data_IF_195778754110
#
_entry.id   IF_195778754110
#
_cell.length_a   1.000
_cell.length_b   1.000
_cell.length_c   1.000
_cell.angle_alpha   90.00
_cell.angle_beta   90.00
_cell.angle_gamma   90.00
#
_symmetry.space_group_name_H-M   'P 1'
#
loop_
_entity.id
_entity.type
_entity.pdbx_description
1 polymer ?
#
# COMPACT_ATOMS: atom_id res chain seq x y z
N UNK A 1 -0.49 -20.00 -13.59
CA UNK A 1 -0.20 -19.53 -12.61
C UNK A 1 -1.11 -20.49 -11.14
N UNK A 2 -0.50 -19.89 -9.72
CA UNK A 2 -1.31 -20.25 -8.56
C UNK A 2 -2.51 -19.18 -8.39
N UNK A 3 -2.40 -18.02 -9.14
CA UNK A 3 -3.79 -17.22 -9.60
C UNK A 3 -4.50 -17.71 -10.49
N UNK A 4 -4.21 -17.96 -11.52
CA UNK A 4 -5.64 -18.56 -12.36
C UNK A 4 -5.76 -19.74 -11.92
N UNK A 5 -5.43 -20.52 -10.99
CA UNK A 5 -5.98 -21.59 -10.16
C UNK A 5 -7.06 -20.61 -9.56
N UNK A 6 -6.57 -19.94 -8.63
CA UNK A 6 -7.80 -19.38 -7.24
C UNK A 6 -9.04 -18.83 -8.63
N UNK A 7 -8.76 -18.29 -9.46
CA UNK A 7 -9.75 -17.64 -9.98
C UNK A 7 -10.70 -18.31 -11.05
N UNK A 8 -10.52 -20.00 -11.20
CA UNK A 8 -11.28 -20.74 -11.45
C UNK A 8 -12.18 -21.32 -10.52
N UNK A 9 -11.99 -21.24 -9.49
CA UNK A 9 -13.16 -21.37 -8.05
C UNK A 9 -14.52 -20.56 -8.56
N UNK A 10 -15.57 -21.25 -8.82
CA UNK A 10 -16.48 -20.26 -9.04
C UNK A 10 -16.90 -19.40 -8.55
N UNK A 11 -17.16 -19.97 -7.31
CA UNK A 11 -18.08 -18.35 -6.72
C UNK A 11 -16.84 -17.30 -6.24
N UNK A 12 -15.93 -16.89 -6.51
CA UNK A 12 -14.64 -15.99 -6.36
C UNK A 12 -14.82 -15.09 -7.44
N UNK A 13 -14.88 -13.30 -6.75
CA UNK A 13 -15.24 -12.85 -8.20
C UNK A 13 -13.82 -12.19 -8.29
N UNK A 14 -12.80 -11.75 -6.88
CA UNK A 14 -11.62 -11.04 -7.29
C UNK A 14 -10.84 -11.99 -6.97
N UNK A 15 -9.56 -11.92 -7.17
CA UNK A 15 -8.15 -12.38 -7.24
C UNK A 15 -7.81 -11.05 -6.33
N UNK A 16 -7.43 -11.07 -5.12
CA UNK A 16 -6.63 -10.02 -4.21
C UNK A 16 -5.22 -10.35 -4.00
N UNK A 17 -4.34 -9.15 -4.02
CA UNK A 17 -2.76 -9.47 -4.49
C UNK A 17 -2.21 -8.81 -2.87
N UNK A 18 -1.65 -9.46 -1.75
CA UNK A 18 -0.81 -9.01 -0.77
C UNK A 18 0.51 -9.38 -0.91
N UNK A 19 1.07 -7.98 -0.17
CA UNK A 19 2.64 -7.97 -0.47
C UNK A 19 3.19 -8.19 -1.81
N UNK A 20 2.51 -7.90 -2.72
CA UNK A 20 2.86 -7.58 -4.18
C UNK A 20 4.07 -6.53 -4.18
N UNK A 21 4.91 -6.37 -3.44
CA UNK A 21 6.18 -5.40 -3.48
C UNK A 21 7.46 -6.13 -3.20
N UNK A 22 8.46 -4.97 -3.29
CA UNK A 22 9.81 -5.63 -2.94
C UNK A 22 9.75 -5.53 -1.36
N UNK A 23 11.10 -6.05 -0.55
CA UNK A 23 11.17 -5.51 0.92
C UNK A 23 11.42 -3.98 0.79
N UNK A 24 11.27 -3.94 2.16
CA UNK A 24 10.97 -2.09 3.11
C UNK A 24 12.34 -1.64 2.53
N UNK A 25 12.75 -0.90 1.35
CA UNK A 25 13.81 -0.21 1.61
C UNK A 25 14.10 0.89 2.37
N UNK A 26 12.53 1.61 2.99
CA UNK A 26 12.69 2.80 3.71
C UNK A 26 11.54 1.60 4.32
N UNK A 27 11.52 1.51 6.05
CA UNK A 27 11.14 0.72 6.72
C UNK A 27 9.95 2.37 7.52
N UNK A 28 8.57 1.68 7.00
CA UNK A 28 7.97 2.67 7.82
C UNK A 28 7.74 3.60 9.24
N UNK A 29 7.85 4.24 9.47
CA UNK A 29 8.69 5.63 10.81
C UNK A 29 8.11 4.86 12.18
N UNK A 30 6.72 4.60 12.07
CA UNK A 30 6.10 4.08 12.86
C UNK A 30 6.68 2.93 13.59
N UNK A 31 7.48 2.14 12.81
CA UNK A 31 8.04 0.74 13.27
C UNK A 31 9.09 0.77 13.79
N UNK A 32 10.35 2.04 14.06
CA UNK A 32 11.65 2.18 13.84
C UNK A 32 11.87 2.13 15.32
N UNK A 33 11.01 2.63 16.25
CA UNK A 33 11.34 2.13 17.59
C UNK A 33 11.74 0.82 17.95
N UNK A 34 10.60 -0.20 17.18
CA UNK A 34 10.78 -1.67 17.47
C UNK A 34 11.75 -2.40 16.87
N UNK A 35 12.35 -1.77 16.21
CA UNK A 35 13.53 -2.77 15.27
C UNK A 35 14.35 -1.95 15.42
N UNK A 36 14.60 -0.85 16.56
CA UNK A 36 15.97 -0.05 16.84
C UNK A 36 16.72 0.25 15.05
N UNK A 37 15.92 0.87 14.35
CA UNK A 37 16.62 1.64 13.08
C UNK A 37 15.77 2.86 13.26
N UNK A 38 17.20 3.69 12.14
CA UNK A 38 17.04 5.31 11.66
C UNK A 38 16.81 4.69 10.01
N UNK A 39 15.93 5.29 9.22
CA UNK A 39 16.23 5.18 7.72
C UNK A 39 15.30 6.39 7.28
N UNK A 40 16.50 7.55 7.11
CA UNK A 40 15.92 8.47 7.11
C UNK A 40 16.25 8.72 5.29
N UNK A 41 16.79 7.89 4.62
CA UNK A 41 17.39 7.80 3.69
C UNK A 41 17.43 6.35 2.68
N UNK A 42 17.34 6.23 1.46
CA UNK A 42 17.26 4.68 1.14
C UNK A 42 19.18 4.62 1.05
N UNK A 43 19.03 3.36 1.59
CA UNK A 43 20.20 2.34 1.55
C UNK A 43 20.24 1.29 0.68
N UNK A 44 21.19 1.31 -0.42
CA UNK A 44 21.80 0.52 -0.95
C UNK A 44 21.58 -1.09 -0.54
N UNK A 45 22.19 -1.19 0.91
CA UNK A 45 22.12 -2.60 1.56
C UNK A 45 20.33 -2.94 1.65
N UNK A 46 19.65 -2.10 2.18
CA UNK A 46 17.94 -2.53 2.04
C UNK A 46 17.44 -2.67 0.98
N UNK A 47 17.97 -2.00 -0.20
CA UNK A 47 17.02 -2.45 -1.53
C UNK A 47 17.28 -3.57 -2.05
N UNK A 48 16.77 -4.55 -1.75
CA UNK A 48 17.26 -6.00 -2.70
C UNK A 48 16.91 -6.12 -3.91
N UNK A 49 16.96 -6.30 -5.10
CA UNK A 49 18.31 -7.47 -5.36
C UNK A 49 18.91 -6.62 -5.90
N UNK A 50 20.23 -7.45 -5.95
CA UNK A 50 21.51 -6.65 -6.79
C UNK A 50 22.15 -8.37 -7.05
N UNK A 51 21.37 -9.44 -7.53
CA UNK A 51 21.58 -10.56 -7.91
C UNK A 51 21.88 -10.41 -9.51
N UNK A 52 22.76 -11.88 -10.06
CA UNK A 52 23.58 -11.48 -11.44
C UNK A 52 22.44 -11.33 -12.42
N UNK A 53 21.78 -12.07 -12.41
CA UNK A 53 20.02 -11.68 -13.18
C UNK A 53 19.44 -10.20 -13.28
N UNK A 54 19.48 -9.64 -11.95
CA UNK A 54 18.71 -8.24 -12.15
C UNK A 54 19.71 -7.25 -12.41
N UNK A 55 20.97 -7.54 -12.25
CA UNK A 55 21.95 -6.65 -12.52
C UNK A 55 22.34 -6.93 -14.18
N UNK A 56 22.18 -8.00 -15.27
CA UNK A 56 22.66 -8.43 -16.16
C UNK A 56 20.91 -7.93 -17.08
N UNK A 57 19.79 -8.09 -16.69
CA UNK A 57 18.79 -7.63 -16.90
C UNK A 57 18.71 -5.96 -17.15
N UNK A 58 19.03 -5.18 -15.93
CA UNK A 58 19.22 -4.00 -15.88
C UNK A 58 20.23 -3.53 -16.53
N UNK A 59 21.46 -4.16 -16.92
CA UNK A 59 22.13 -3.67 -17.97
C UNK A 59 21.90 -3.73 -19.38
N UNK A 60 21.39 -4.63 -19.60
CA UNK A 60 20.75 -4.81 -20.62
C UNK A 60 19.98 -3.77 -21.26
N UNK A 61 18.90 -3.37 -20.83
CA UNK A 61 17.89 -2.49 -20.44
C UNK A 61 18.05 -1.17 -20.60
N UNK A 62 19.21 -0.63 -19.36
CA UNK A 62 19.44 1.10 -19.63
C UNK A 62 20.93 1.13 -20.27
N UNK A 63 21.77 0.14 -20.71
CA UNK A 63 23.39 0.06 -20.99
C UNK A 63 24.07 0.34 -19.70
N UNK A 64 23.57 0.72 -18.41
CA UNK A 64 24.27 0.98 -17.04
C UNK A 64 24.93 -0.13 -16.46
N UNK A 65 25.62 -0.67 -15.67
CA UNK A 65 26.84 -1.74 -15.18
C UNK A 65 26.26 -0.95 -13.51
N UNK A 66 25.25 -1.44 -13.11
CA UNK A 66 24.44 -0.38 -11.77
C UNK A 66 25.63 -1.16 -10.43
N UNK A 67 26.53 -2.27 -10.80
CA UNK A 67 27.90 -2.49 -9.77
C UNK A 67 28.92 -1.66 -9.73
N UNK A 68 28.76 -0.69 -11.18
CA UNK A 68 29.80 0.05 -11.65
C UNK A 68 29.19 1.48 -10.76
N UNK A 69 27.98 1.86 -10.45
CA UNK A 69 27.50 3.07 -9.61
C UNK A 69 28.01 3.38 -8.72
N UNK A 70 28.51 4.34 -7.73
CA UNK A 70 29.17 4.79 -6.52
C UNK A 70 28.04 4.52 -5.66
N UNK A 71 26.84 5.21 -5.59
CA UNK A 71 25.77 4.74 -4.95
C UNK A 71 24.45 4.64 -5.89
N UNK A 72 23.54 3.28 -5.83
CA UNK A 72 22.69 2.74 -7.04
C UNK A 72 21.86 3.47 -6.15
N UNK A 73 21.54 3.82 -5.36
CA UNK A 73 19.72 4.37 -4.43
C UNK A 73 20.00 5.97 -5.49
N UNK A 74 20.98 6.61 -5.80
CA UNK A 74 21.01 7.94 -6.59
C UNK A 74 20.75 7.38 -8.24
N UNK A 75 20.33 6.17 -8.40
CA UNK A 75 20.51 5.70 -9.66
C UNK A 75 18.89 5.71 -10.13
N UNK A 76 18.16 6.84 -10.63
CA UNK A 76 16.73 7.11 -11.13
C UNK A 76 16.41 5.92 -12.18
N UNK A 77 17.05 5.26 -13.29
CA UNK A 77 16.98 4.35 -14.00
C UNK A 77 16.71 2.85 -13.38
N UNK A 78 17.41 2.58 -12.40
CA UNK A 78 18.28 1.77 -11.46
C UNK A 78 16.47 1.37 -10.63
N UNK A 79 15.50 2.43 -10.04
CA UNK A 79 14.48 2.32 -9.32
C UNK A 79 13.63 2.64 -10.37
N UNK A 80 13.84 2.94 -11.29
CA UNK A 80 12.18 2.34 -12.45
C UNK A 80 12.38 1.40 -13.07
N UNK A 81 13.89 0.57 -13.53
CA UNK A 81 13.38 -0.83 -13.57
C UNK A 81 13.33 -1.99 -12.72
N UNK A 82 12.86 -1.50 -11.21
CA UNK A 82 12.38 -2.14 -10.22
C UNK A 82 10.84 -2.06 -10.06
N UNK A 83 10.47 -0.58 -10.07
CA UNK A 83 8.86 -0.15 -10.49
C UNK A 83 8.44 -1.22 -11.94
N UNK A 84 9.28 -1.43 -12.65
CA UNK A 84 8.49 -1.81 -13.81
C UNK A 84 8.40 -3.12 -13.88
N UNK A 85 9.27 -3.83 -13.03
CA UNK A 85 9.39 -5.48 -12.96
C UNK A 85 8.05 -5.68 -12.14
N UNK A 86 8.01 -5.01 -10.75
CA UNK A 86 6.31 -5.35 -10.34
C UNK A 86 5.06 -5.17 -11.07
N UNK A 87 4.99 -3.84 -11.81
CA UNK A 87 4.28 -3.55 -12.69
C UNK A 87 3.91 -4.57 -13.89
N UNK A 88 5.12 -5.36 -14.40
CA UNK A 88 5.41 -6.30 -15.31
C UNK A 88 4.38 -7.62 -14.86
N UNK A 89 5.09 -7.52 -13.42
CA UNK A 89 4.43 -9.20 -13.04
C UNK A 89 3.15 -9.23 -12.54
N UNK A 90 2.58 -7.82 -12.03
CA UNK A 90 1.16 -7.73 -11.16
C UNK A 90 0.27 -7.46 -13.08
N UNK A 91 0.58 -6.90 -13.76
CA UNK A 91 -0.09 -7.07 -15.03
C UNK A 91 -0.23 -8.23 -16.06
N UNK A 92 1.01 -9.36 -15.93
CA UNK A 92 0.80 -10.83 -16.23
C UNK A 92 -0.39 -11.47 -15.76
N UNK A 93 -0.46 -11.29 -13.85
CA UNK A 93 -0.89 -11.68 -13.19
C UNK A 93 -3.05 -11.00 -13.31
N UNK A 94 -2.74 -10.06 -13.58
CA UNK A 94 -4.11 -9.60 -14.01
C UNK A 94 -4.70 -10.11 -15.16
N UNK A 95 -3.70 -9.64 -16.25
CA UNK A 95 -3.84 -10.65 -17.60
C UNK A 95 -4.61 -12.30 -17.41
N UNK A 96 -4.09 -13.13 -16.48
CA UNK A 96 -4.08 -14.50 -16.56
C UNK A 96 -5.37 -14.61 -15.66
N UNK A 97 -5.99 -13.39 -14.71
CA UNK A 97 -7.14 -13.84 -14.27
C UNK A 97 -8.11 -13.12 -14.70
N UNK A 98 -8.02 -12.54 -15.64
CA UNK A 98 -8.92 -11.56 -16.08
C UNK A 98 -9.38 -12.61 -17.17
N UNK A 99 -8.70 -13.24 -18.00
CA UNK A 99 -8.93 -14.16 -18.70
C UNK A 99 -9.70 -15.76 -18.38
N UNK A 100 -9.95 -15.34 -16.99
CA UNK A 100 -10.58 -16.28 -16.34
C UNK A 100 -12.35 -15.63 -16.06
N UNK A 101 -12.74 -14.35 -16.52
CA UNK A 101 -13.75 -13.66 -16.22
C UNK A 101 -13.83 -12.83 -15.23
N UNK A 102 -12.65 -13.12 -14.03
CA UNK A 102 -12.45 -12.65 -12.72
C UNK A 102 -11.80 -11.55 -12.73
N UNK A 103 -11.73 -10.77 -11.58
CA UNK A 103 -11.00 -9.28 -10.99
C UNK A 103 -9.94 -9.25 -10.16
N UNK A 104 -9.06 -8.17 -10.28
CA UNK A 104 -8.06 -8.50 -9.39
C UNK A 104 -8.35 -7.20 -8.53
N UNK A 105 -7.71 -7.50 -7.35
CA UNK A 105 -7.92 -5.99 -6.46
C UNK A 105 -5.89 -6.00 -5.67
N UNK A 106 -5.89 -5.01 -5.25
CA UNK A 106 -4.06 -5.78 -4.42
C UNK A 106 -4.33 -4.27 -3.34
N UNK A 107 -3.69 -4.73 -2.24
CA UNK A 107 -3.51 -3.89 -0.86
C UNK A 107 -2.24 -3.22 -1.34
N UNK A 108 -1.80 -1.98 -1.29
CA UNK A 108 -0.91 -1.14 -1.73
C UNK A 108 -0.43 -0.09 -0.18
N UNK A 109 0.65 -0.35 -0.62
CA UNK A 109 1.19 0.94 -0.01
C UNK A 109 1.08 2.46 0.02
N UNK A 110 0.10 3.01 0.99
CA UNK A 110 -0.76 4.56 0.64
C UNK A 110 0.82 5.16 -0.27
N UNK A 111 0.07 6.74 -1.14
CA UNK A 111 0.26 7.16 -1.78
C UNK A 111 1.37 6.83 -3.09
N UNK A 112 1.00 6.72 -4.07
CA UNK A 112 1.88 5.76 -5.18
C UNK A 112 3.37 7.06 -5.39
N UNK A 113 3.51 8.11 -5.35
CA UNK A 113 4.30 9.04 -5.29
C UNK A 113 5.13 9.45 -4.26
N UNK A 114 3.91 9.76 -2.98
CA UNK A 114 5.13 9.97 -1.55
C UNK A 114 5.33 9.17 -1.25
N UNK A 115 4.49 7.70 -0.73
CA UNK A 115 5.17 6.90 -0.35
C UNK A 115 5.48 5.34 -0.67
N UNK A 116 4.59 4.85 -1.45
CA UNK A 116 4.94 3.71 -2.24
C UNK A 116 6.21 2.72 -3.09
N UNK A 117 6.07 4.36 -4.23
CA UNK A 117 6.89 4.27 -4.53
C UNK A 117 8.85 4.36 -3.98
N UNK A 118 9.02 5.31 -2.99
CA UNK A 118 10.09 5.01 -1.66
C UNK A 118 10.11 3.87 -0.93
N UNK A 119 9.31 3.62 -0.40
CA UNK A 119 9.30 2.82 0.34
C UNK A 119 9.40 1.32 0.32
N UNK A 120 8.77 1.02 -0.86
CA UNK A 120 8.37 -0.14 -1.15
C UNK A 120 8.72 -0.91 -2.91
N UNK A 121 9.25 0.44 -3.83
CA UNK A 121 9.36 0.34 -5.06
C UNK A 121 7.68 -0.14 -5.51
N UNK A 122 6.91 0.65 -5.30
CA UNK A 122 5.17 0.05 -5.76
C UNK A 122 5.26 1.43 -6.62
N UNK A 123 4.86 1.24 -8.02
CA UNK A 123 4.64 2.08 -8.53
C UNK A 123 2.61 1.36 -9.21
N UNK A 124 2.22 1.43 -8.18
CA UNK A 124 0.71 0.60 -8.42
C UNK A 124 -0.26 1.32 -8.90
N UNK A 125 -0.32 2.82 -9.28
CA UNK A 125 -1.15 3.41 -10.09
C UNK A 125 -1.04 3.49 -11.49
N UNK A 126 0.25 2.17 -11.86
CA UNK A 126 0.40 1.49 -13.28
C UNK A 126 -0.05 1.00 -13.55
N UNK A 127 -0.54 -0.19 -12.68
CA UNK A 127 -1.35 -1.66 -12.53
C UNK A 127 -2.42 -1.88 -13.60
N UNK A 128 -2.44 -2.85 -14.01
CA UNK A 128 -3.80 -2.85 -14.69
C UNK A 128 -4.22 -4.02 -13.93
N UNK A 129 -5.25 -3.64 -12.93
CA UNK A 129 -5.85 -4.21 -11.54
C UNK A 129 -7.75 -3.48 -11.65
N UNK A 130 -8.62 -4.04 -11.31
CA UNK A 130 -9.74 -3.45 -10.99
C UNK A 130 -9.86 -2.40 -9.79
N UNK A 131 -9.18 -2.46 -8.73
CA UNK A 131 -9.70 -2.22 -7.63
C UNK A 131 -8.13 -2.16 -7.23
N UNK A 132 -7.82 -0.57 -5.84
CA UNK A 132 -6.48 -0.88 -5.12
C UNK A 132 -7.40 -0.22 -3.62
N UNK A 133 -6.55 -0.95 -3.01
CA UNK A 133 -6.90 -0.88 -1.23
C UNK A 133 -5.46 -0.26 -0.56
N UNK A 134 -5.45 1.16 -1.13
CA UNK A 134 -3.88 1.30 0.63
C UNK A 134 -3.86 1.30 1.68
N UNK A 135 -3.03 0.48 2.12
CA UNK A 135 -3.08 0.61 3.59
C UNK A 135 -3.07 2.06 4.24
N UNK A 136 -3.97 2.73 4.56
CA UNK A 136 -3.19 4.11 4.87
C UNK A 136 -3.64 4.03 6.60
N UNK A 137 -2.71 3.15 6.91
CA UNK A 137 -2.30 2.76 8.81
C UNK A 137 -1.52 4.25 9.31
N UNK A 138 -1.83 5.15 9.30
CA UNK A 138 -1.49 6.40 10.05
C UNK A 138 -0.27 6.09 11.15
N UNK A 139 -0.86 5.54 11.98
CA UNK A 139 0.68 5.37 12.95
C UNK A 139 1.56 5.00 12.37
N UNK A 140 1.73 4.00 11.55
CA UNK A 140 2.72 3.63 10.72
C UNK A 140 3.65 4.27 10.12
N UNK A 141 2.88 5.66 9.80
CA UNK A 141 3.93 6.63 9.29
C UNK A 141 3.86 7.79 10.25
N UNK A 142 3.52 7.66 11.24
CA UNK A 142 3.41 8.84 12.66
C UNK A 142 2.15 9.69 12.00
N UNK A 143 1.44 9.81 11.47
CA UNK A 143 0.64 11.20 10.74
C UNK A 143 -0.68 10.92 11.64
N UNK A 144 -1.11 12.18 11.91
CA UNK A 144 -2.70 11.90 12.76
C UNK A 144 -3.85 11.53 11.63
N UNK A 145 -5.13 11.26 11.97
CA UNK A 145 -5.98 10.22 11.25
C UNK A 145 -6.53 11.42 10.23
N UNK A 146 -6.39 12.80 10.25
CA UNK A 146 -6.95 13.53 8.87
C UNK A 146 -6.14 13.37 8.31
N UNK A 147 -4.75 12.74 7.94
CA UNK A 147 -3.66 12.46 7.00
C UNK A 147 -4.81 11.44 5.88
N UNK A 148 -5.10 10.42 6.86
CA UNK A 148 -5.82 9.52 5.72
C UNK A 148 -7.14 10.23 4.83
N UNK A 149 -7.43 11.10 5.02
CA UNK A 149 -7.96 12.04 3.95
C UNK A 149 -6.71 12.66 2.73
N UNK A 150 -5.91 13.54 2.97
CA UNK A 150 -5.29 13.75 2.72
C UNK A 150 -4.58 12.73 1.74
N UNK A 151 -4.05 11.97 2.01
CA UNK A 151 -3.35 10.82 1.05
C UNK A 151 -4.42 10.19 0.35
N UNK A 152 -5.16 9.64 1.03
CA UNK A 152 -6.33 9.15 -0.14
C UNK A 152 -6.70 9.96 -1.49
N UNK A 153 -6.45 11.44 -1.30
CA UNK A 153 -7.05 12.78 -2.57
C UNK A 153 -5.56 12.17 -3.69
N UNK A 154 -4.54 11.66 -2.66
CA UNK A 154 -3.33 11.58 -3.49
C UNK A 154 -3.93 10.42 -4.62
N UNK A 155 -4.23 9.32 -3.77
CA UNK A 155 -4.17 8.27 -4.60
C UNK A 155 -5.69 7.94 -5.57
N UNK A 156 -6.63 8.59 -5.05
CA UNK A 156 -7.57 8.41 -6.61
C UNK A 156 -6.89 9.76 -7.09
N UNK A 157 -6.22 10.62 -7.43
CA UNK A 157 -5.96 12.00 -8.30
C UNK A 157 -5.21 10.99 -9.36
N UNK A 158 -3.84 9.80 -8.60
CA UNK A 158 -3.40 8.96 -9.43
C UNK A 158 -3.74 8.32 -9.92
N UNK A 159 -5.09 7.63 -9.89
CA UNK A 159 -5.59 7.01 -11.01
C UNK A 159 -6.49 7.39 -11.85
N UNK A 160 -6.97 8.69 -11.65
CA UNK A 160 -7.01 9.87 -12.79
C UNK A 160 -9.02 9.47 -12.74
N UNK A 161 -9.77 8.94 -11.92
CA UNK A 161 -11.06 8.45 -11.58
C UNK A 161 -11.31 7.16 -12.30
N UNK A 162 -10.20 6.74 -12.61
CA UNK A 162 -10.66 5.27 -13.75
C UNK A 162 -10.90 3.87 -12.86
N UNK A 163 -10.02 3.82 -11.79
CA UNK A 163 -10.17 2.96 -11.06
C UNK A 163 -10.36 2.81 -9.50
N UNK A 164 -11.75 1.97 -8.90
CA UNK A 164 -12.08 2.57 -7.42
C UNK A 164 -10.67 2.29 -6.73
N UNK A 165 -10.54 3.28 -5.83
CA UNK A 165 -9.49 2.78 -4.91
C UNK A 165 -10.43 2.96 -2.95
N UNK A 166 -10.35 1.96 -2.77
CA UNK A 166 -10.70 1.65 -1.50
C UNK A 166 -9.45 2.07 -0.04
N UNK A 167 -10.39 2.69 1.02
CA UNK A 167 -8.89 3.57 1.80
C UNK A 167 -9.14 2.60 2.51
N UNK A 168 -7.78 1.77 2.65
CA UNK A 168 -7.37 0.71 4.13
C UNK A 168 -7.50 1.55 5.49
N UNK A 169 -8.25 1.29 6.40
CA UNK A 169 -7.98 1.79 8.10
C UNK A 169 -7.92 1.04 8.68
N UNK A 170 -6.15 1.05 9.91
CA UNK A 170 -6.54 0.12 11.11
C UNK A 170 -6.85 0.41 11.96
N UNK A 171 -7.62 -0.91 12.37
CA UNK A 171 -8.20 -0.30 13.68
C UNK A 171 -7.22 -0.91 15.17
N UNK A 172 -7.46 -0.02 16.35
CA UNK A 172 -6.79 -0.14 17.29
C UNK A 172 -7.71 -0.98 17.93
N UNK A 173 -7.07 -2.24 18.51
CA UNK A 173 -7.50 -3.44 19.18
C UNK A 173 -7.51 -2.67 20.72
N UNK A 174 -6.65 -2.15 21.11
CA UNK A 174 -6.66 -2.31 23.03
C UNK A 174 -6.67 -0.59 22.61
N UNK A 175 -7.40 0.31 22.39
CA UNK A 175 -7.37 1.33 22.23
C UNK A 175 -7.65 2.63 23.32
N UNK A 176 -8.05 1.93 24.53
CA UNK A 176 -8.14 2.33 26.05
C UNK A 176 -6.52 3.23 26.34
N UNK A 177 -5.74 1.78 25.73
CA UNK A 177 -4.67 1.70 26.21
C UNK A 177 -3.57 2.18 25.24
N UNK A 178 -3.69 3.01 23.97
CA UNK A 178 -2.89 3.18 22.98
C UNK A 178 -2.02 3.86 23.32
N UNK A 179 -1.71 5.46 24.12
CA UNK A 179 -1.09 5.88 24.55
C UNK A 179 0.28 4.95 25.10
N UNK A 180 0.49 4.20 26.07
CA UNK A 180 0.98 2.99 26.61
C UNK A 180 1.63 1.71 25.43
N UNK A 181 1.19 1.60 24.42
CA UNK A 181 1.37 0.35 23.53
C UNK A 181 2.68 1.04 22.26
N UNK A 182 3.67 0.46 22.72
CA UNK A 182 4.90 0.92 22.04
C UNK A 182 5.35 -0.17 20.30
N UNK A 183 3.65 -1.26 20.81
CA UNK A 183 4.10 -2.32 19.61
C UNK A 183 2.96 -1.93 18.30
N UNK A 184 3.83 -1.96 17.24
CA UNK A 184 2.75 -1.51 15.94
C UNK A 184 0.97 -2.18 16.12
N UNK A 185 1.20 -3.67 17.19
CA UNK A 185 -0.08 -4.08 17.15
C UNK A 185 -1.42 -3.45 17.74
N UNK A 186 -0.91 -2.35 18.94
CA UNK A 186 -1.15 -1.44 18.99
C UNK A 186 -1.83 0.02 18.62
N UNK A 187 -1.26 -0.26 17.33
CA UNK A 187 -1.49 1.34 16.18
C UNK A 187 -2.81 0.75 15.67
N UNK A 188 -3.09 2.19 15.07
CA UNK A 188 -4.74 2.15 14.43
C UNK A 188 -5.71 2.88 14.85
N UNK A 189 -6.66 3.48 14.71
CA UNK A 189 -7.74 4.11 14.84
C UNK A 189 -8.44 4.11 15.75
N UNK A 190 -8.58 4.91 16.50
CA UNK A 190 -9.52 4.87 17.64
C UNK A 190 -10.68 5.18 17.80
N UNK A 191 -12.03 5.25 18.20
CA UNK A 191 -13.32 5.24 17.91
C UNK A 191 -13.18 6.90 17.75
N UNK A 192 -12.91 7.72 18.37
CA UNK A 192 -12.91 9.17 18.08
C UNK A 192 -12.09 9.46 16.75
N UNK A 193 -10.96 8.40 16.27
CA UNK A 193 -10.32 8.71 15.05
C UNK A 193 -11.17 8.29 13.69
N UNK A 194 -12.05 7.30 13.76
CA UNK A 194 -12.39 6.55 12.54
C UNK A 194 -13.38 7.63 11.81
N UNK A 195 -14.20 8.33 12.19
CA UNK A 195 -15.51 9.38 11.85
C UNK A 195 -14.36 10.15 11.05
N UNK A 196 -13.30 10.62 11.63
CA UNK A 196 -12.68 11.16 10.72
C UNK A 196 -11.77 10.86 9.38
N UNK A 197 -11.58 9.31 9.61
CA UNK A 197 -10.79 8.88 8.60
C UNK A 197 -11.67 8.34 7.45
N UNK A 198 -12.79 8.22 8.12
CA UNK A 198 -14.22 7.95 7.27
C UNK A 198 -14.00 9.06 6.26
N UNK A 199 -14.72 10.21 6.68
CA UNK A 199 -15.12 11.23 5.97
C UNK A 199 -14.33 11.90 4.98
N UNK A 200 -12.59 12.11 6.10
CA UNK A 200 -11.85 12.30 4.69
C UNK A 200 -11.69 11.31 3.50
N UNK A 201 -11.65 10.07 3.28
CA UNK A 201 -11.61 9.15 3.00
C UNK A 201 -12.93 9.59 1.39
N UNK A 202 -14.19 9.65 2.02
CA UNK A 202 -14.85 9.94 1.26
C UNK A 202 -15.01 11.01 0.56
N UNK A 203 -14.74 12.58 1.11
CA UNK A 203 -14.61 13.97 0.75
C UNK A 203 -13.44 13.59 0.08
N UNK A 204 -12.68 12.98 -0.36
CA UNK A 204 -11.51 12.95 -1.10
C UNK A 204 -11.80 12.21 -2.24
N UNK A 205 -12.66 11.60 -2.42
CA UNK A 205 -13.30 10.81 -3.38
C UNK A 205 -12.93 9.16 -3.59
N UNK A 206 -12.68 8.50 -2.57
CA UNK A 206 -12.63 7.11 -2.53
C UNK A 206 -14.22 6.20 -2.67
N UNK A 207 -13.89 5.12 -3.60
CA UNK A 207 -15.15 4.04 -3.62
C UNK A 207 -15.66 3.71 -2.09
N UNK A 208 -14.91 3.79 -1.45
CA UNK A 208 -15.32 3.43 0.45
C UNK A 208 -13.92 3.20 1.54
N UNK A 209 -14.59 2.71 2.15
CA UNK A 209 -13.04 2.08 3.14
C UNK A 209 -13.31 1.05 3.44
N UNK A 210 -11.99 0.24 3.77
CA UNK A 210 -11.68 -0.94 3.98
C UNK A 210 -11.01 -1.79 5.60
N UNK A 211 -11.50 -2.19 6.62
CA UNK A 211 -11.42 -2.08 7.61
C UNK A 211 -10.36 -3.41 7.93
N UNK A 212 -9.50 -3.06 8.83
CA UNK A 212 -8.25 -3.79 8.92
C UNK A 212 -8.13 -3.99 10.02
N UNK A 213 -8.54 -4.81 11.13
CA UNK A 213 -9.76 -5.86 11.09
C UNK A 213 -11.32 -5.46 11.60
N UNK A 214 -12.12 -5.63 11.13
CA UNK A 214 -13.56 -5.51 11.56
C UNK A 214 -13.66 -6.05 13.39
N UNK A 215 -12.70 -7.24 13.65
CA UNK A 215 -13.04 -7.87 14.85
C UNK A 215 -12.59 -7.04 15.47
N UNK A 216 -11.68 -6.06 15.58
CA UNK A 216 -11.03 -4.92 16.09
C UNK A 216 -12.48 -3.66 16.45
N UNK A 217 -13.11 -3.72 15.83
CA UNK A 217 -14.51 -2.62 16.34
C UNK A 217 -15.07 -2.97 17.62
N UNK A 218 -14.97 -2.37 18.30
CA UNK A 218 -16.29 -2.04 19.75
C UNK A 218 -17.20 -1.38 19.10
N UNK A 219 -18.25 -1.23 20.41
CA UNK A 219 -19.33 -0.47 19.41
C UNK A 219 -19.23 0.73 19.54
N UNK A 220 -18.38 1.41 20.50
CA UNK A 220 -17.86 2.77 20.23
C UNK A 220 -17.35 2.87 18.94
N UNK A 221 -16.64 2.33 18.29
CA UNK A 221 -16.59 2.37 16.84
C UNK A 221 -17.14 2.29 15.72
N UNK A 222 -18.24 1.63 15.89
CA UNK A 222 -19.41 1.33 14.87
C UNK A 222 -20.05 2.60 15.04
N UNK A 223 -20.34 2.83 16.32
CA UNK A 223 -21.10 4.55 16.59
C UNK A 223 -20.75 5.21 15.70
N UNK A 224 -19.22 5.85 16.06
CA UNK A 224 -18.54 6.65 15.00
C UNK A 224 -18.38 6.50 13.32
N UNK A 225 -18.47 5.01 13.10
CA UNK A 225 -17.94 4.50 11.96
C UNK A 225 -19.72 4.93 11.17
N UNK A 226 -20.76 4.25 11.64
CA UNK A 226 -21.94 4.77 11.16
C UNK A 226 -22.82 6.33 10.92
N UNK A 227 -21.99 7.30 11.70
CA UNK A 227 -22.68 8.46 12.09
C UNK A 227 -21.44 9.13 10.50
N UNK A 228 -20.43 8.12 10.66
CA UNK A 228 -19.31 9.09 9.70
C UNK A 228 -19.99 8.89 8.01
N UNK A 229 -20.45 7.49 7.78
CA UNK A 229 -21.09 7.10 5.94
C UNK A 229 -22.08 7.55 6.25
N UNK A 230 -23.11 8.45 7.23
CA UNK A 230 -24.26 8.77 6.53
C UNK A 230 -23.86 10.80 5.85
N UNK A 231 -22.79 10.94 6.52
CA UNK A 231 -22.48 12.34 5.31
C UNK A 231 -22.56 12.10 3.90
N UNK A 232 -23.71 12.79 3.44
CA UNK A 232 -23.18 12.95 2.27
C UNK A 232 -22.46 13.74 1.62
N UNK A 233 -21.84 13.31 0.37
CA UNK A 233 -20.96 13.88 -0.05
C UNK A 233 -21.32 15.40 -0.90
#
# INVERSE_FOLDING_TARGET
>A
TEYSKIAEIPDVDFVHLDYIRYVDVILARGLWEKYGLVMNEEYPTADYCYCDKCVADFKAESGIDIKSVEDPSTCEEWKQFRYNRITSLVNKIAAAVHAKGKKVSAAVFPGPDSYAKKLVRQEWNKWDIDAFFPMNYNDFYLEPASWVGEITKEEVASVNGKKPVYSGLFICRDWQNKANIKDPEGHGLIPSEIGEAVRGSIEAGAAGVALFIPANMTDEHWAEFDKAIQVKP
#
